data_IF_284453719636
#
_entry.id   IF_284453719636
#
_cell.length_a   1.000
_cell.length_b   1.000
_cell.length_c   1.000
_cell.angle_alpha   90.00
_cell.angle_beta   90.00
_cell.angle_gamma   90.00
#
_symmetry.space_group_name_H-M   'P 1'
#
loop_
_entity.id
_entity.type
_entity.pdbx_description
1 polymer ?
#
# COMPACT_ATOMS: atom_id res chain seq x y z
N UNK A 1 -3.43 -8.22 -10.24
CA UNK A 1 -2.58 -6.97 -11.11
C UNK A 1 -1.38 -5.95 -9.91
N UNK A 2 -0.51 -6.00 -11.05
CA UNK A 2 0.54 -5.39 -10.35
C UNK A 2 0.86 -4.07 -9.90
N UNK A 3 0.63 -3.50 -9.01
CA UNK A 3 0.93 -2.35 -7.95
C UNK A 3 2.37 -1.95 -8.18
N UNK A 4 2.77 -1.15 -8.13
CA UNK A 4 4.20 -0.40 -7.63
C UNK A 4 4.00 0.57 -6.72
N UNK A 5 4.30 0.41 -5.20
CA UNK A 5 4.02 0.98 -4.51
C UNK A 5 5.57 1.90 -3.98
N UNK A 6 5.49 3.04 -3.78
CA UNK A 6 7.01 3.85 -3.62
C UNK A 6 6.52 3.53 -1.59
N UNK A 7 7.92 3.54 -1.27
CA UNK A 7 8.45 3.51 0.32
C UNK A 7 8.53 5.20 1.06
N UNK A 8 7.70 5.39 1.86
CA UNK A 8 7.40 6.53 2.84
C UNK A 8 8.73 6.36 3.70
N UNK A 9 9.51 5.36 4.14
CA UNK A 9 10.50 5.39 4.76
C UNK A 9 11.78 5.80 4.14
N UNK A 10 11.75 4.59 3.17
CA UNK A 10 13.24 4.27 2.49
C UNK A 10 13.16 4.83 1.66
N UNK A 11 12.30 5.29 0.44
CA UNK A 11 12.06 5.65 -0.79
C UNK A 11 11.75 4.46 -2.06
N UNK A 12 12.07 3.22 -1.47
CA UNK A 12 12.24 2.50 -2.31
C UNK A 12 10.64 1.62 -3.34
N UNK A 13 11.17 1.38 -4.22
CA UNK A 13 9.82 0.86 -4.71
C UNK A 13 9.71 -0.17 -5.13
N UNK A 14 8.91 -0.67 -4.41
CA UNK A 14 8.35 -2.15 -4.66
C UNK A 14 7.47 -2.37 -5.78
N UNK A 15 7.21 -4.01 -5.84
CA UNK A 15 5.93 -4.25 -6.64
C UNK A 15 5.39 -5.80 -6.35
N UNK A 16 4.31 -5.75 -6.02
CA UNK A 16 3.31 -6.92 -5.76
C UNK A 16 1.42 -7.18 -6.53
N UNK A 17 1.85 -8.26 -6.09
CA UNK A 17 0.90 -8.62 -7.55
C UNK A 17 -0.52 -8.57 -6.40
N UNK A 18 -1.15 -7.85 -6.62
CA UNK A 18 -3.04 -8.06 -5.64
C UNK A 18 -4.00 -7.95 -6.34
N UNK A 19 -4.77 -8.44 -5.89
CA UNK A 19 -6.30 -8.88 -6.29
C UNK A 19 -7.06 -7.32 -6.12
N UNK A 20 -6.31 -6.54 -6.93
CA UNK A 20 -7.00 -5.35 -7.20
C UNK A 20 -7.19 -4.98 -8.02
N UNK A 21 -8.60 -4.17 -8.46
CA UNK A 21 -9.05 -3.51 -10.46
C UNK A 21 -8.60 -1.99 -10.41
N UNK A 22 -8.32 -1.55 -11.40
CA UNK A 22 -8.32 -0.45 -11.95
C UNK A 22 -9.02 1.12 -11.53
N UNK A 23 -10.35 0.48 -11.21
CA UNK A 23 -11.85 1.09 -10.69
C UNK A 23 -11.26 1.14 -9.32
N UNK A 24 -11.30 0.65 -8.13
CA UNK A 24 -10.52 0.77 -6.76
C UNK A 24 -9.79 1.51 -6.87
N UNK A 25 -8.30 1.22 -7.39
CA UNK A 25 -7.06 2.02 -7.81
C UNK A 25 -7.74 3.51 -8.14
N UNK A 26 -8.45 4.02 -9.31
CA UNK A 26 -8.55 5.16 -9.37
C UNK A 26 -9.54 5.70 -8.29
N UNK A 27 -10.77 5.27 -7.48
CA UNK A 27 -11.70 5.58 -6.23
C UNK A 27 -10.48 5.99 -5.58
N UNK A 28 -9.43 5.51 -4.69
CA UNK A 28 -8.26 5.73 -3.64
C UNK A 28 -7.91 7.02 -4.72
N UNK A 29 -7.06 7.40 -6.07
CA UNK A 29 -6.49 8.35 -6.41
C UNK A 29 -7.19 9.36 -6.66
N UNK A 30 -8.56 9.18 -6.18
CA UNK A 30 -9.51 10.43 -6.50
C UNK A 30 -9.85 10.87 -4.89
N UNK A 31 -9.54 10.20 -4.08
CA UNK A 31 -9.54 10.75 -2.49
C UNK A 31 -10.08 9.61 -1.99
N UNK A 32 -10.46 8.63 -2.28
CA UNK A 32 -12.09 7.74 -1.73
C UNK A 32 -10.89 7.44 -0.47
N UNK A 33 -11.29 6.56 0.55
CA UNK A 33 -10.90 5.95 1.79
C UNK A 33 -10.06 4.71 1.18
N UNK A 34 -9.23 4.03 1.24
CA UNK A 34 -8.63 2.98 0.78
C UNK A 34 -9.73 1.76 1.72
N UNK A 35 -9.68 1.86 2.58
CA UNK A 35 -10.80 1.04 3.20
C UNK A 35 -11.93 0.95 2.67
N UNK A 36 -12.93 1.82 1.57
CA UNK A 36 -13.92 2.10 0.96
C UNK A 36 -13.98 1.49 -0.78
N UNK A 37 -12.74 1.80 -1.08
CA UNK A 37 -12.35 1.26 -2.57
C UNK A 37 -11.81 0.37 -2.37
N UNK A 38 -11.17 -0.45 -1.58
CA UNK A 38 -10.93 -1.67 -1.39
C UNK A 38 -11.18 -2.33 -0.08
N UNK A 39 -12.46 -2.67 0.30
CA UNK A 39 -13.12 -3.17 1.58
C UNK A 39 -12.25 -4.94 1.71
N UNK A 40 -12.27 -5.43 0.40
CA UNK A 40 -11.60 -7.03 0.43
C UNK A 40 -10.26 -7.28 0.16
N UNK A 41 -9.34 -5.73 0.62
CA UNK A 41 -7.92 -6.31 0.69
C UNK A 41 -7.57 -6.02 2.27
N UNK A 42 -6.96 -7.20 2.73
CA UNK A 42 -6.27 -7.49 4.05
C UNK A 42 -5.91 -5.40 4.63
N UNK A 43 -5.40 -5.40 5.80
CA UNK A 43 -4.80 -4.59 6.07
C UNK A 43 -3.38 -4.18 5.65
N UNK A 44 -2.48 -5.43 5.56
CA UNK A 44 -1.13 -5.88 4.97
C UNK A 44 -0.92 -5.24 3.71
N UNK A 45 -2.31 -5.07 2.57
CA UNK A 45 -2.18 -5.16 1.34
C UNK A 45 -2.68 -3.60 1.23
N UNK A 46 -3.24 -3.15 2.28
CA UNK A 46 -3.98 -1.77 1.80
C UNK A 46 -2.67 -0.47 2.06
N UNK A 47 -2.12 -1.49 3.31
CA UNK A 47 -0.69 -0.65 4.03
C UNK A 47 0.60 -0.75 2.40
N UNK A 48 0.62 -1.53 1.85
CA UNK A 48 1.58 -1.77 1.23
C UNK A 48 1.34 -0.63 -0.19
N UNK A 49 -0.28 -0.48 -0.54
CA UNK A 49 -0.37 0.56 -1.36
C UNK A 49 -0.58 2.08 -1.38
N UNK A 50 -0.31 2.43 0.31
CA UNK A 50 0.12 3.44 0.95
C UNK A 50 1.34 3.88 1.05
N UNK A 51 2.65 2.70 0.47
CA UNK A 51 3.84 3.12 0.61
C UNK A 51 4.22 2.65 2.02
N UNK A 52 3.93 1.79 2.62
CA UNK A 52 3.27 1.65 4.38
C UNK A 52 4.41 0.24 4.19
N UNK A 53 5.50 -0.51 4.35
CA UNK A 53 6.16 -1.79 4.32
C UNK A 53 6.19 -1.71 5.60
N UNK A 54 5.96 -3.22 6.21
CA UNK A 54 5.99 -3.58 7.89
C UNK A 54 7.49 -3.70 8.32
N UNK A 55 8.68 -4.33 7.25
CA UNK A 55 9.11 -4.71 7.41
C UNK A 55 10.76 -3.30 7.83
N UNK A 56 9.91 -2.44 7.24
CA UNK A 56 10.59 -1.33 7.10
C UNK A 56 10.05 0.13 8.77
N UNK A 57 8.62 0.05 8.57
CA UNK A 57 8.25 0.25 10.23
C UNK A 57 9.19 -0.92 11.31
N UNK A 58 8.91 -1.74 11.53
CA UNK A 58 9.68 -2.93 12.28
C UNK A 58 11.08 -1.97 11.84
N UNK A 59 12.02 -2.39 11.34
CA UNK A 59 13.35 -1.49 11.41
C UNK A 59 13.80 -0.33 11.88
N UNK A 60 12.59 0.75 11.37
CA UNK A 60 12.29 2.04 11.99
C UNK A 60 12.11 2.54 13.51
N UNK A 61 11.35 1.46 14.08
CA UNK A 61 10.86 1.48 15.76
C UNK A 61 11.77 1.05 16.24
N UNK A 62 12.69 0.05 15.64
CA UNK A 62 13.53 -0.90 16.68
C UNK A 62 14.92 0.30 16.75
N UNK A 63 14.92 1.09 15.84
CA UNK A 63 16.54 2.52 15.91
C UNK A 63 16.16 3.66 16.78
N UNK A 64 14.78 4.07 17.31
CA UNK A 64 14.32 4.92 18.04
C UNK A 64 14.05 4.11 19.33
#
# INVERSE_FOLDING_TARGET
MLVSAQSILSGDVRTKDLPVTMDQMSLWRSGELIQKAMPDLSPIDRDFIKGIFEDELDQFWSRV
#
